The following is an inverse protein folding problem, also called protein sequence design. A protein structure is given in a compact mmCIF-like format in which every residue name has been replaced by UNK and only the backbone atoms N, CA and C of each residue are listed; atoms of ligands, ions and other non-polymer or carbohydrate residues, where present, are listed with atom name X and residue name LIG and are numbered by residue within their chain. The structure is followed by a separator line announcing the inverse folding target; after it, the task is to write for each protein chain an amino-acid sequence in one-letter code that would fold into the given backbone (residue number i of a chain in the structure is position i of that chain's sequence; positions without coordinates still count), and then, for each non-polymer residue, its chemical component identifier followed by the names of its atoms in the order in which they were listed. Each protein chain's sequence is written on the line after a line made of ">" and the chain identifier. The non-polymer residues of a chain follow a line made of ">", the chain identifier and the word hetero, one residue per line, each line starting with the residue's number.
data_IF_748945751424
#
_entry.id   IF_748945751424
#
_cell.length_a   1.000
_cell.length_b   1.000
_cell.length_c   1.000
_cell.angle_alpha   90.00
_cell.angle_beta   90.00
_cell.angle_gamma   90.00
#
_symmetry.space_group_name_H-M   'P 1'
#
loop_
_entity.id
_entity.type
_entity.pdbx_description
1 polymer ?
#
# COMPACT_ATOMS: atom_id res chain seq x y z
N UNK A 1 15.40 10.48 4.48
CA UNK A 1 13.99 10.85 5.55
C UNK A 1 13.04 12.03 4.64
N UNK A 2 13.11 13.01 4.24
CA UNK A 2 12.00 13.85 3.65
C UNK A 2 11.47 13.13 2.34
N UNK A 3 12.55 12.27 1.70
CA UNK A 3 11.45 11.74 0.33
C UNK A 3 10.67 10.37 0.80
N UNK A 4 10.78 9.64 1.66
CA UNK A 4 10.04 8.94 2.20
C UNK A 4 8.50 9.73 3.08
N UNK A 5 8.72 10.40 3.56
CA UNK A 5 7.62 11.33 4.04
C UNK A 5 6.44 12.18 2.92
N UNK A 6 7.21 12.43 1.65
CA UNK A 6 6.52 12.79 0.64
C UNK A 6 6.08 11.26 -0.22
N UNK A 7 6.27 10.17 -0.29
CA UNK A 7 5.69 9.00 -0.51
C UNK A 7 5.08 8.54 -0.06
N UNK A 8 4.75 9.21 1.45
CA UNK A 8 3.85 8.35 2.47
C UNK A 8 2.63 9.34 2.17
N UNK A 9 2.87 10.86 2.36
CA UNK A 9 1.74 11.91 1.82
C UNK A 9 0.70 11.16 0.96
N UNK A 10 1.44 10.81 -0.51
CA UNK A 10 0.98 11.07 -1.83
C UNK A 10 0.43 9.38 -1.68
N UNK A 11 0.54 8.26 -0.75
CA UNK A 11 -0.27 6.95 -0.97
C UNK A 11 -0.97 7.14 -0.10
N UNK A 12 -0.85 8.23 1.50
CA UNK A 12 -1.97 8.59 2.10
C UNK A 12 -3.09 8.79 1.39
N UNK A 13 -2.85 9.94 0.58
CA UNK A 13 -4.19 10.98 0.07
C UNK A 13 -4.74 10.14 -0.97
N UNK A 14 -4.10 8.59 -1.24
CA UNK A 14 -4.96 8.25 -2.47
C UNK A 14 -5.82 6.72 -1.95
N UNK A 15 -5.52 6.84 -0.29
CA UNK A 15 -6.20 5.45 0.24
C UNK A 15 -6.88 5.69 1.39
N UNK A 16 -7.06 7.16 1.73
CA UNK A 16 -7.66 7.96 2.96
C UNK A 16 -8.95 7.26 2.35
N UNK A 17 -9.85 7.76 1.78
CA UNK A 17 -11.04 7.39 1.32
C UNK A 17 -12.12 5.79 1.42
N UNK A 18 -10.44 5.07 0.30
CA UNK A 18 -11.32 3.77 0.58
C UNK A 18 -10.96 2.82 1.88
N UNK A 19 -9.95 3.10 2.86
CA UNK A 19 -9.46 2.99 3.85
C UNK A 19 -11.06 3.12 4.81
N UNK A 20 -11.22 4.43 5.07
CA UNK A 20 -12.43 4.64 5.61
C UNK A 20 -13.63 4.20 5.33
N UNK A 21 -13.86 3.92 4.11
CA UNK A 21 -15.05 3.06 3.52
C UNK A 21 -14.55 1.30 3.86
N UNK A 22 -13.68 0.84 4.07
CA UNK A 22 -13.92 -0.84 4.15
C UNK A 22 -12.79 -1.24 5.25
N UNK A 23 -12.44 -0.23 5.97
CA UNK A 23 -11.70 -0.85 7.12
C UNK A 23 -12.27 -1.60 7.82
N UNK A 24 -13.50 -1.48 8.28
CA UNK A 24 -14.48 -2.99 9.00
C UNK A 24 -14.73 -4.24 8.05
N UNK A 25 -14.32 -4.17 7.25
CA UNK A 25 -14.82 -5.25 6.14
C UNK A 25 -13.52 -6.41 5.95
N UNK A 26 -13.97 -7.75 6.19
CA UNK A 26 -13.27 -8.94 6.80
C UNK A 26 -12.05 -9.29 6.05
N UNK A 27 -12.70 -9.01 4.43
CA UNK A 27 -11.72 -9.16 3.75
C UNK A 27 -10.68 -8.30 3.29
N UNK A 28 -11.42 -6.78 3.59
CA UNK A 28 -9.91 -5.47 3.02
C UNK A 28 -8.69 -5.78 4.28
N UNK A 29 -7.77 -5.55 3.67
CA UNK A 29 -6.41 -5.24 4.08
C UNK A 29 -5.84 -3.88 3.70
N UNK A 30 -5.07 -3.33 4.65
CA UNK A 30 -4.48 -2.33 3.90
C UNK A 30 -2.93 -2.36 4.79
N UNK A 31 -2.02 -2.43 3.69
CA UNK A 31 -0.63 -2.78 3.96
C UNK A 31 0.38 -1.87 3.59
N UNK A 32 1.74 -1.25 4.36
CA UNK A 32 1.81 0.04 4.04
C UNK A 32 3.22 -1.21 3.70
N UNK A 33 4.28 -0.74 2.75
CA UNK A 33 5.66 -1.05 3.03
C UNK A 33 6.56 -0.46 2.45
N UNK A 34 7.22 -0.10 3.43
CA UNK A 34 8.67 0.52 3.18
C UNK A 34 9.87 0.31 2.49
N UNK A 35 9.97 0.22 1.32
CA UNK A 35 11.15 0.03 0.50
C UNK A 35 12.29 0.38 0.77
N UNK A 36 13.55 -0.03 1.25
CA UNK A 36 14.38 0.40 1.59
C UNK A 36 15.83 -0.55 0.99
N UNK A 37 16.35 0.05 -0.32
CA UNK A 37 17.13 -0.79 -0.94
C UNK A 37 18.53 -1.03 -0.57
N UNK A 38 18.79 -0.34 0.79
CA UNK A 38 20.65 -0.56 1.26
C UNK A 38 20.32 -1.23 2.39
N UNK A 39 20.67 -2.23 2.90
CA UNK A 39 21.09 -3.27 3.74
C UNK A 39 21.07 -2.42 5.39
N UNK A 40 21.49 -1.78 5.12
CA UNK A 40 22.61 -0.90 6.30
C UNK A 40 21.69 0.15 7.10
N UNK A 41 20.57 0.84 5.93
CA UNK A 41 19.76 1.41 6.58
C UNK A 41 18.26 0.79 6.93
N UNK A 42 18.47 -0.31 6.21
CA UNK A 42 17.33 -1.22 6.56
C UNK A 42 17.01 -1.57 7.79
N UNK A 43 18.41 -1.91 8.24
CA UNK A 43 19.15 -2.29 10.05
C UNK A 43 18.71 -0.67 10.82
N UNK A 44 18.89 -0.08 10.40
CA UNK A 44 18.72 1.04 11.39
C UNK A 44 17.42 1.39 10.65
N UNK A 45 16.81 1.49 9.58
CA UNK A 45 15.36 1.64 9.87
C UNK A 45 14.32 0.80 10.80
N UNK A 46 14.89 -1.00 11.08
CA UNK A 46 14.52 -1.94 12.27
C UNK A 46 14.60 -1.02 13.33
N UNK A 47 15.84 -0.47 13.98
CA UNK A 47 16.07 0.17 15.08
C UNK A 47 14.73 1.25 15.39
N UNK A 48 14.92 1.75 14.56
CA UNK A 48 13.79 3.33 14.38
C UNK A 48 12.68 3.16 14.10
N UNK A 49 11.84 1.87 13.79
CA UNK A 49 10.66 1.59 13.36
C UNK A 49 10.20 1.69 14.68
N UNK A 50 10.10 1.72 16.14
CA UNK A 50 9.59 2.32 17.10
C UNK A 50 9.59 3.47 17.30
N UNK A 51 10.22 4.31 16.07
CA UNK A 51 9.80 5.66 16.12
C UNK A 51 9.28 5.94 15.00
N UNK A 52 9.11 5.73 13.99
CA UNK A 52 8.61 5.77 12.70
C UNK A 52 6.75 5.22 12.98
N UNK A 53 6.51 3.99 13.59
CA UNK A 53 5.23 3.27 14.33
C UNK A 53 4.56 5.08 14.80
N UNK A 54 5.44 5.57 15.59
CA UNK A 54 4.57 6.43 16.27
C UNK A 54 3.73 7.70 15.77
N UNK A 55 4.12 7.82 14.17
CA UNK A 55 3.42 8.43 13.19
C UNK A 55 2.37 7.96 12.64
N UNK A 56 2.30 6.76 13.01
CA UNK A 56 1.47 5.89 12.59
C UNK A 56 -0.36 5.64 13.46
N UNK A 57 -1.12 5.77 13.23
CA UNK A 57 -2.41 4.81 14.00
C UNK A 57 -1.88 3.57 14.77
N UNK A 58 -1.88 3.18 15.74
CA UNK A 58 -1.74 1.93 16.63
C UNK A 58 -2.34 1.01 15.77
N UNK A 59 -3.24 0.92 15.06
CA UNK A 59 -3.88 -0.19 14.90
C UNK A 59 -3.42 -0.76 13.23
N UNK A 60 -2.55 0.51 12.73
CA UNK A 60 -2.42 0.25 11.76
C UNK A 60 -0.58 -0.38 11.81
N UNK A 61 -0.19 -0.72 12.95
CA UNK A 61 1.35 -1.09 13.27
C UNK A 61 1.57 -2.21 12.84
N UNK A 62 0.83 -3.49 12.89
CA UNK A 62 0.89 -4.89 12.24
C UNK A 62 0.86 -5.09 10.91
N UNK A 63 0.18 -4.05 10.01
CA UNK A 63 0.38 -4.07 9.10
C UNK A 63 1.60 -2.97 8.01
N UNK A 64 2.20 -2.30 8.99
CA UNK A 64 3.29 -2.01 8.45
C UNK A 64 4.83 -2.68 8.53
N UNK A 65 5.20 -3.10 7.29
CA UNK A 65 6.30 -3.88 6.82
C UNK A 65 7.44 -2.89 6.41
N UNK A 66 8.39 -3.36 7.19
CA UNK A 66 9.95 -2.88 6.08
C UNK A 66 10.76 -3.70 5.49
N UNK A 67 10.72 -3.43 4.21
CA UNK A 67 11.98 -4.64 3.14
C UNK A 67 12.96 -4.08 2.51
N UNK A 68 13.92 -4.68 2.75
CA UNK A 68 14.88 -4.84 1.71
C UNK A 68 15.21 -5.36 0.79
N UNK A 69 14.03 -6.01 0.28
CA UNK A 69 13.90 -6.96 -1.04
C UNK A 69 14.49 -6.37 -1.83
N UNK A 70 15.59 -6.77 -2.54
CA UNK A 70 15.89 -6.73 -3.88
C UNK A 70 14.88 -6.56 -5.27
N UNK A 71 14.63 -5.12 -5.96
CA UNK A 71 13.30 -4.85 -6.79
C UNK A 71 13.78 -4.82 -8.24
N UNK A 72 15.47 -4.87 -8.28
CA UNK A 72 16.01 -5.03 -10.03
C UNK A 72 15.21 -5.19 -11.29
N UNK A 73 14.76 -6.76 -10.80
CA UNK A 73 13.86 -7.13 -11.95
C UNK A 73 12.27 -7.22 -11.30
N UNK A 74 12.02 -6.41 -10.90
CA UNK A 74 10.42 -6.37 -10.27
C UNK A 74 10.41 -5.01 -10.71
N UNK A 75 10.93 -3.73 -10.56
CA UNK A 75 10.17 -2.50 -10.75
C UNK A 75 9.37 -2.73 -12.19
N UNK A 76 10.49 -3.11 -13.36
CA UNK A 76 9.78 -2.77 -14.41
C UNK A 76 7.92 -3.54 -14.81
N UNK A 77 8.09 -4.71 -14.27
CA UNK A 77 6.70 -5.45 -14.55
C UNK A 77 5.63 -4.49 -13.31
N UNK A 78 6.03 -4.16 -12.56
CA UNK A 78 5.16 -3.26 -11.26
C UNK A 78 5.33 -1.68 -11.86
N UNK A 79 5.70 -1.31 -12.88
CA UNK A 79 5.67 -0.06 -13.28
C UNK A 79 6.44 0.96 -12.59
N UNK A 80 7.10 0.35 -11.39
CA UNK A 80 8.04 1.40 -10.83
C UNK A 80 9.04 1.92 -11.57
N UNK A 81 9.00 3.16 -12.25
CA UNK A 81 9.79 3.48 -13.10
C UNK A 81 11.24 5.37 -12.08
N UNK A 82 10.22 5.20 -10.87
CA UNK A 82 10.57 6.32 -10.24
C UNK A 82 10.93 5.82 -8.77
N UNK A 83 11.97 5.76 -8.19
CA UNK A 83 12.64 5.44 -7.10
C UNK A 83 12.06 5.96 -5.44
N UNK A 84 11.66 7.24 -5.97
CA UNK A 84 11.44 8.35 -5.51
C UNK A 84 10.03 8.92 -5.00
N UNK A 85 8.88 8.35 -5.87
CA UNK A 85 7.33 8.36 -5.48
C UNK A 85 6.79 7.20 -4.56
N UNK A 86 5.59 7.25 -3.98
CA UNK A 86 5.05 6.31 -3.34
C UNK A 86 3.77 5.49 -4.98
N UNK A 87 3.82 4.25 -4.18
CA UNK A 87 3.03 3.86 -5.17
C UNK A 87 2.10 2.70 -4.25
N UNK A 88 0.67 2.80 -4.99
CA UNK A 88 -0.28 2.07 -4.75
C UNK A 88 -0.59 0.86 -5.15
N UNK A 89 -1.00 -0.54 -4.44
CA UNK A 89 -1.56 -1.38 -5.60
C UNK A 89 -2.70 -1.77 -5.12
N UNK A 90 -4.02 -2.03 -5.91
CA UNK A 90 -5.03 -3.08 -5.49
C UNK A 90 -4.50 -4.69 -5.95
N UNK A 91 -4.70 -5.10 -4.81
CA UNK A 91 -4.50 -6.78 -5.34
C UNK A 91 -5.39 -7.79 -4.58
N UNK A 92 -6.13 -8.81 -5.38
CA UNK A 92 -6.97 -9.52 -5.22
C UNK A 92 -6.21 -11.01 -4.98
N UNK A 93 -7.31 -11.66 -4.26
CA UNK A 93 -6.79 -13.30 -3.51
C UNK A 93 -6.16 -14.22 -4.26
N UNK A 94 -5.84 -13.84 -5.39
CA UNK A 94 -4.64 -14.83 -6.43
C UNK A 94 -3.55 -14.02 -6.79
N UNK A 95 -3.18 -12.85 -5.61
CA UNK A 95 -1.84 -12.19 -5.79
C UNK A 95 -2.22 -11.56 -6.96
N UNK A 96 -3.09 -11.19 -7.59
CA UNK A 96 -2.84 -10.21 -8.86
C UNK A 96 -3.31 -8.96 -8.80
N UNK A 97 -2.05 -8.08 -9.31
CA UNK A 97 -2.57 -5.98 -9.33
C UNK A 97 -3.92 -6.16 -10.50
N UNK A 98 -4.78 -5.75 -9.68
CA UNK A 98 -5.80 -4.85 -10.08
C UNK A 98 -6.21 -3.77 -10.76
N UNK A 99 -5.46 -2.91 -10.29
CA UNK A 99 -5.38 -1.27 -9.89
C UNK A 99 -3.72 -1.24 -9.64
N UNK A 100 -3.46 0.11 -10.16
CA UNK A 100 -2.07 0.93 -9.56
C UNK A 100 -2.27 2.37 -9.47
N UNK A 101 -1.56 3.18 -9.34
CA UNK A 101 -1.56 3.96 -8.60
C UNK A 101 -0.37 4.78 -8.63
N UNK A 102 0.34 6.12 -8.22
CA UNK A 102 1.49 6.46 -8.14
C UNK A 102 1.68 8.12 -8.52
N UNK A 103 2.32 8.88 -6.97
CA UNK A 103 2.59 9.94 -6.92
C UNK A 103 1.68 10.75 -6.18
N UNK A 104 1.01 11.86 -6.99
CA UNK A 104 -0.10 12.67 -6.42
C UNK A 104 -1.08 12.72 -6.77
N UNK A 105 -2.69 11.74 -6.38
CA UNK A 105 -3.79 11.53 -6.79
C UNK A 105 -4.48 12.49 -7.32
N UNK A 106 -5.24 11.90 -8.73
CA UNK A 106 -6.37 13.28 -8.98
C UNK A 106 -7.48 12.58 -8.38
N UNK A 107 -8.56 13.18 -8.70
CA UNK A 107 -9.55 12.88 -7.31
C UNK A 107 -10.78 11.20 -8.67
N UNK A 108 -10.49 11.64 -9.61
CA UNK A 108 -11.01 10.22 -10.51
C UNK A 108 -9.96 8.86 -9.93
N UNK A 109 -9.15 8.99 -9.36
CA UNK A 109 -7.90 7.38 -9.02
C UNK A 109 -8.55 7.37 -8.03
N UNK A 110 -8.91 8.28 -6.96
CA UNK A 110 -8.90 8.21 -5.64
C UNK A 110 -10.70 7.64 -5.85
N UNK A 111 -11.52 7.91 -6.61
CA UNK A 111 -12.64 7.35 -7.05
C UNK A 111 -12.61 5.95 -7.54
N UNK A 112 -11.57 5.73 -8.39
CA UNK A 112 -11.37 4.42 -9.16
C UNK A 112 -10.96 3.47 -8.45
N UNK A 113 -9.98 3.66 -7.43
CA UNK A 113 -9.64 2.74 -6.16
C UNK A 113 -10.30 2.40 -5.57
N UNK A 114 -11.24 2.82 -5.20
CA UNK A 114 -12.67 3.11 -3.69
C UNK A 114 -13.56 1.82 -5.30
N UNK A 115 -14.14 2.14 -6.00
CA UNK A 115 -14.83 1.85 -6.65
C UNK A 115 -14.34 0.04 -7.49
N UNK A 116 -13.25 0.17 -7.53
CA UNK A 116 -12.32 -1.26 -8.13
C UNK A 116 -12.42 -2.05 -6.63
N UNK A 117 -12.13 -1.60 -5.77
CA UNK A 117 -11.96 -2.17 -4.09
C UNK A 117 -13.28 -2.63 -3.72
N UNK A 118 -14.54 -2.04 -3.99
CA UNK A 118 -16.05 -2.17 -3.75
C UNK A 118 -16.24 -3.88 -4.41
N UNK A 119 -15.74 -3.41 -6.05
CA UNK A 119 -15.84 -4.60 -6.67
C UNK A 119 -15.34 -5.81 -6.67
N UNK A 120 -13.96 -6.14 -6.26
CA UNK A 120 -13.30 -7.23 -5.44
C UNK A 120 -13.72 -7.56 -4.98
N UNK A 121 -14.49 -6.69 -3.18
CA UNK A 121 -14.97 -7.24 -2.27
C UNK A 121 -16.24 -8.20 -2.36
N UNK A 122 -16.95 -7.78 -3.40
CA UNK A 122 -18.87 -8.01 -3.93
C UNK A 122 -18.38 -9.54 -4.49
N UNK A 123 -17.01 -9.73 -5.24
CA UNK A 123 -16.82 -10.92 -5.99
C UNK A 123 -16.40 -11.79 -4.90
N UNK A 124 -15.71 -11.35 -4.12
CA UNK A 124 -15.17 -12.26 -3.09
C UNK A 124 -15.88 -12.88 -2.09
N UNK A 125 -16.91 -11.95 -1.41
CA UNK A 125 -18.45 -12.73 -1.02
C UNK A 125 -18.53 -13.20 -1.71
N UNK A 126 -18.81 -13.17 -2.60
CA UNK A 126 -20.07 -14.07 -3.86
C UNK A 126 -19.45 -15.49 -3.85
N UNK A 127 -17.98 -15.92 -3.94
CA UNK A 127 -17.32 -16.71 -4.52
C UNK A 127 -17.47 -17.48 -3.11
N UNK A 128 -17.47 -17.20 -2.00
CA UNK A 128 -17.56 -17.61 -0.78
C UNK A 128 -18.60 -18.14 -0.37
N UNK A 129 -19.82 -17.67 -0.95
CA UNK A 129 -21.12 -18.27 -0.88
C UNK A 129 -21.50 -18.94 -1.63
N UNK A 130 -20.69 -19.20 -2.79
CA UNK A 130 -20.65 -20.38 -3.52
C UNK A 130 -19.28 -22.00 -2.97
N UNK A 131 -19.01 -21.63 -1.90
CA UNK A 131 -17.63 -22.72 -1.97
C UNK A 131 -18.54 -23.45 -0.88
#
# INVERSE_FOLDING_TARGET
>A
MLSTRISELQTANFIGPTHSAFSSHPSYQYIQINLQDNLLKSLLVSLFTSGIRKSIPKELWHTYLVSSQNMEYLRDPLGMVNRHIGYVYLVDERCKIRWAGCADPKPEEIAALKSCTSVLLDRLTKAQEKA
#
